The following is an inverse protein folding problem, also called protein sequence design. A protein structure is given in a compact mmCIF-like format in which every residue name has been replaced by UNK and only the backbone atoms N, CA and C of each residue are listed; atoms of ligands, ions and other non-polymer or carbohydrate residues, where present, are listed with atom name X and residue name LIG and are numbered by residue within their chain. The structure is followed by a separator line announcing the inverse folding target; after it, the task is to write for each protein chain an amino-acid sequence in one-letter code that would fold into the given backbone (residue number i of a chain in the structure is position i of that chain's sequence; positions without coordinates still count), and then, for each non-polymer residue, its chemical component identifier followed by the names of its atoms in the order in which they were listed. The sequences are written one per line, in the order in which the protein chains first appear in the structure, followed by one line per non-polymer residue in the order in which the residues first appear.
data_IF_518578928967
#
_entry.id   IF_518578928967
#
_cell.length_a   1.000
_cell.length_b   1.000
_cell.length_c   1.000
_cell.angle_alpha   90.00
_cell.angle_beta   90.00
_cell.angle_gamma   90.00
#
_symmetry.space_group_name_H-M   'P 1'
#
loop_
_entity.id
_entity.type
_entity.pdbx_description
1 polymer ?
#
# COMPACT_ATOMS: atom_id res chain seq x y z
N UNK A 1 -0.16 7.55 -9.62
CA UNK A 1 0.77 7.19 -8.54
C UNK A 1 0.57 5.87 -7.94
N UNK A 2 1.67 5.52 -7.59
CA UNK A 2 2.17 4.28 -7.28
C UNK A 2 2.28 4.38 -5.69
N UNK A 3 1.42 4.18 -4.58
CA UNK A 3 1.48 4.05 -3.03
C UNK A 3 1.81 3.01 -2.81
N UNK A 4 3.25 2.90 -1.36
CA UNK A 4 3.56 1.85 -0.62
C UNK A 4 3.69 1.95 0.65
N UNK A 5 3.67 0.68 1.10
CA UNK A 5 4.17 0.94 2.83
C UNK A 5 5.26 0.40 2.86
N UNK A 6 6.16 0.87 3.77
CA UNK A 6 7.93 0.70 3.59
C UNK A 6 8.16 0.98 5.25
N UNK A 7 9.54 0.12 5.55
CA UNK A 7 10.37 0.12 6.54
C UNK A 7 11.52 1.07 6.42
N UNK A 8 11.64 1.97 6.92
CA UNK A 8 13.00 2.51 7.18
C UNK A 8 13.32 2.98 8.67
N UNK A 9 14.53 2.73 9.20
CA UNK A 9 15.00 2.31 10.87
C UNK A 9 14.00 2.06 11.54
N UNK A 10 13.35 1.02 10.85
CA UNK A 10 12.67 0.11 12.72
C UNK A 10 11.26 1.03 12.33
N UNK A 11 10.86 2.17 11.60
CA UNK A 11 9.71 3.06 11.44
C UNK A 11 8.91 2.47 10.35
N UNK A 12 7.49 2.54 10.63
CA UNK A 12 6.88 2.36 9.12
C UNK A 12 6.27 3.34 8.42
N UNK A 13 6.00 3.22 7.35
CA UNK A 13 5.93 4.59 6.37
C UNK A 13 4.98 4.34 5.49
N UNK A 14 4.33 5.32 5.21
CA UNK A 14 3.61 5.78 3.81
C UNK A 14 4.56 5.94 2.72
N UNK A 15 4.64 5.97 1.44
CA UNK A 15 5.00 6.38 0.52
C UNK A 15 4.66 6.22 -0.64
N UNK A 16 5.55 6.76 -1.60
CA UNK A 16 4.99 6.89 -3.38
C UNK A 16 6.21 6.62 -3.99
N UNK A 17 5.95 5.57 -5.13
CA UNK A 17 6.96 5.23 -6.12
C UNK A 17 7.15 6.72 -7.40
N UNK A 18 8.47 7.37 -7.31
CA UNK A 18 8.49 8.21 -8.45
C UNK A 18 9.17 8.19 -9.79
N UNK A 19 8.74 8.59 -10.10
CA UNK A 19 9.36 8.38 -11.75
C UNK A 19 10.33 8.17 -12.51
N UNK A 20 11.41 7.74 -11.28
CA UNK A 20 12.62 7.05 -11.44
C UNK A 20 12.51 5.93 -10.83
N UNK A 21 11.55 5.44 -9.98
CA UNK A 21 11.39 4.33 -9.35
C UNK A 21 11.95 4.22 -8.09
N UNK A 22 12.40 5.56 -7.47
CA UNK A 22 13.15 5.73 -5.90
C UNK A 22 11.31 5.59 -5.10
N UNK A 23 11.65 5.49 -3.83
CA UNK A 23 10.55 5.69 -2.99
C UNK A 23 10.30 7.02 -2.12
N UNK A 24 9.54 8.04 -2.00
CA UNK A 24 9.43 9.01 -1.35
C UNK A 24 8.53 8.73 -0.63
N UNK A 25 9.04 8.93 0.61
CA UNK A 25 8.66 9.54 1.69
C UNK A 25 7.71 10.86 1.93
N UNK A 26 6.37 10.53 2.00
CA UNK A 26 5.01 11.01 1.46
C UNK A 26 5.13 12.51 2.79
N UNK A 27 5.05 11.74 4.23
CA UNK A 27 5.25 13.07 5.18
C UNK A 27 6.01 13.60 5.36
N UNK A 28 7.67 13.49 5.26
CA UNK A 28 8.78 14.21 4.58
C UNK A 28 8.91 15.10 3.53
N UNK A 29 8.62 14.60 2.68
CA UNK A 29 7.91 15.09 1.14
C UNK A 29 7.28 16.25 1.37
N UNK A 30 5.69 15.92 1.87
CA UNK A 30 5.14 17.05 1.95
C UNK A 30 5.08 17.94 3.03
N UNK A 31 5.63 17.79 4.00
CA UNK A 31 6.10 18.68 5.23
C UNK A 31 7.27 19.32 4.31
N UNK A 32 8.26 19.14 3.66
CA UNK A 32 9.10 19.93 3.24
C UNK A 32 8.48 20.86 2.17
N UNK A 33 7.39 20.46 1.40
CA UNK A 33 6.37 21.11 0.92
C UNK A 33 5.77 22.23 1.12
N UNK A 34 5.49 21.76 2.37
CA UNK A 34 4.44 22.94 3.20
C UNK A 34 5.34 24.32 3.81
N UNK A 35 6.62 23.67 4.24
CA UNK A 35 7.61 24.97 4.48
C UNK A 35 7.68 25.51 3.70
N UNK A 36 8.32 24.92 2.77
CA UNK A 36 8.80 25.83 1.27
C UNK A 36 8.55 26.65 0.69
N UNK A 37 7.06 26.09 0.22
CA UNK A 37 5.73 26.74 -0.39
C UNK A 37 4.79 27.67 0.40
N UNK A 38 4.59 26.98 1.30
CA UNK A 38 3.73 27.74 2.25
C UNK A 38 3.80 28.44 3.61
N UNK A 39 5.38 28.42 3.56
CA UNK A 39 6.40 28.78 5.10
C UNK A 39 5.85 28.75 5.70
N UNK A 40 4.95 27.37 6.32
CA UNK A 40 4.62 27.44 7.43
C UNK A 40 6.05 26.35 8.71
N UNK A 41 5.94 26.50 9.96
CA UNK A 41 7.00 25.94 10.78
C UNK A 41 6.57 24.81 11.45
N UNK A 42 5.02 24.77 11.26
CA UNK A 42 4.24 23.32 11.47
C UNK A 42 4.19 21.93 10.28
N UNK A 43 5.10 22.13 9.45
CA UNK A 43 5.22 21.33 8.57
C UNK A 43 4.20 19.68 8.58
N UNK A 44 5.56 18.94 9.95
CA UNK A 44 5.65 17.84 9.74
C UNK A 44 4.47 17.68 10.50
N UNK A 45 4.00 18.61 11.32
CA UNK A 45 2.52 17.94 12.00
C UNK A 45 1.43 18.01 11.39
N UNK A 46 1.41 18.87 10.29
CA UNK A 46 0.12 19.60 9.28
C UNK A 46 0.44 18.10 7.87
N UNK A 47 1.58 17.16 8.04
CA UNK A 47 1.82 16.12 6.98
C UNK A 47 1.08 14.93 7.83
N UNK A 48 1.51 14.59 9.00
CA UNK A 48 0.67 13.81 9.42
C UNK A 48 -0.65 13.68 9.37
N UNK A 49 -1.48 15.24 9.82
CA UNK A 49 -2.98 15.20 10.12
C UNK A 49 -3.62 15.35 8.52
N UNK A 50 -2.92 15.73 7.70
CA UNK A 50 -3.30 15.60 6.22
C UNK A 50 -2.92 13.80 5.88
N UNK A 51 -2.01 13.33 5.57
CA UNK A 51 -1.47 12.27 5.23
C UNK A 51 -2.35 10.96 5.62
N UNK A 52 -2.53 11.16 6.83
CA UNK A 52 -2.66 10.18 8.32
C UNK A 52 -1.78 9.29 8.66
N UNK A 53 -1.73 8.50 9.25
CA UNK A 53 -0.29 7.90 10.48
C UNK A 53 -0.08 6.22 9.54
N UNK A 54 -1.16 5.79 8.59
CA UNK A 54 -0.77 4.41 8.10
C UNK A 54 -1.57 5.03 6.84
N UNK A 55 -1.23 3.67 5.94
CA UNK A 55 -2.22 3.90 4.51
C UNK A 55 -3.83 3.46 4.68
N UNK A 56 -4.34 3.05 5.97
CA UNK A 56 -5.75 2.84 5.86
C UNK A 56 -6.01 4.45 6.06
N UNK A 57 -5.51 5.16 6.85
CA UNK A 57 -5.47 6.34 7.37
C UNK A 57 -5.43 7.35 6.16
N UNK A 58 -4.28 7.09 5.62
CA UNK A 58 -4.52 7.92 3.81
C UNK A 58 -5.22 7.67 3.18
N UNK A 59 -5.69 6.93 2.95
CA UNK A 59 -7.09 5.94 2.18
C UNK A 59 -8.35 6.81 2.36
N UNK A 60 -8.31 6.68 3.83
CA UNK A 60 -9.88 7.13 4.55
C UNK A 60 -9.76 9.02 4.67
N UNK A 61 -8.91 9.55 4.14
CA UNK A 61 -8.63 10.97 3.61
C UNK A 61 -9.13 11.07 1.93
N UNK A 62 -9.07 9.66 1.29
CA UNK A 62 -9.51 9.89 0.17
C UNK A 62 -9.00 11.22 -0.88
N UNK A 63 -9.58 11.95 -1.49
CA UNK A 63 -8.68 13.16 -2.47
C UNK A 63 -8.18 14.21 -1.81
N UNK A 64 -8.28 14.20 -0.57
CA UNK A 64 -7.33 15.25 0.44
C UNK A 64 -5.69 14.44 0.15
N UNK A 65 -5.89 13.52 0.77
CA UNK A 65 -4.77 12.88 1.21
C UNK A 65 -3.85 13.02 -0.52
N UNK A 66 -4.50 12.14 -1.46
CA UNK A 66 -4.08 12.05 -2.41
C UNK A 66 -3.56 13.74 -3.26
N UNK A 67 -3.93 14.30 -3.12
CA UNK A 67 -3.89 15.98 -3.41
C UNK A 67 -2.46 16.16 -3.09
N UNK A 68 -2.05 15.80 -1.27
CA UNK A 68 -1.00 16.10 -0.65
C UNK A 68 0.14 15.46 -1.29
N UNK A 69 -0.40 13.65 -1.23
CA UNK A 69 0.64 12.83 -2.43
C UNK A 69 1.27 13.65 -3.51
N UNK A 70 0.08 14.41 -4.42
CA UNK A 70 0.97 14.83 -5.90
C UNK A 70 1.59 15.80 -5.16
N UNK A 71 1.47 16.77 -4.78
CA UNK A 71 1.70 18.16 -4.05
C UNK A 71 3.70 17.45 -3.59
N UNK A 72 2.91 16.51 -2.97
CA UNK A 72 4.53 15.97 -2.31
C UNK A 72 5.68 15.89 -3.36
N UNK A 73 4.88 14.75 -4.59
CA UNK A 73 5.78 14.04 -5.44
C UNK A 73 6.23 15.31 -6.48
N UNK A 74 5.57 16.29 -6.51
CA UNK A 74 5.80 17.55 -7.67
C UNK A 74 7.18 18.20 -6.98
N UNK A 75 6.78 18.42 -5.42
CA UNK A 75 8.25 19.17 -4.74
C UNK A 75 9.53 18.40 -4.86
N UNK A 76 8.93 17.17 -4.57
CA UNK A 76 10.70 16.27 -5.13
C UNK A 76 11.14 16.37 -6.20
N UNK A 77 10.28 16.39 -7.09
CA UNK A 77 10.90 16.53 -9.01
C UNK A 77 11.14 17.93 -9.09
N UNK A 78 10.61 18.77 -8.43
CA UNK A 78 11.18 20.84 -8.73
C UNK A 78 12.43 20.79 -8.06
N UNK A 79 12.77 20.25 -6.63
CA UNK A 79 13.82 20.49 -5.93
C UNK A 79 14.44 19.58 -5.66
N UNK A 80 15.84 19.69 -5.63
CA UNK A 80 16.70 18.89 -5.48
C UNK A 80 17.08 19.00 -3.89
N UNK A 81 16.09 17.44 -3.06
CA UNK A 81 15.75 17.55 -2.03
C UNK A 81 16.74 16.61 -1.46
N UNK A 82 17.75 17.33 -0.93
CA UNK A 82 18.99 16.54 -0.21
C UNK A 82 18.36 15.95 1.48
N UNK A 83 17.46 15.91 1.80
CA UNK A 83 17.07 16.00 3.12
C UNK A 83 16.04 14.92 3.80
N UNK A 84 16.82 13.71 3.34
CA UNK A 84 15.94 12.63 3.87
C UNK A 84 14.66 11.78 3.58
N UNK A 85 13.97 12.30 2.26
CA UNK A 85 12.85 11.78 2.47
C UNK A 85 12.60 10.93 1.17
N UNK A 86 13.90 10.85 0.23
CA UNK A 86 13.88 9.82 -0.77
C UNK A 86 15.06 8.56 -0.54
N UNK A 87 14.65 7.72 -1.50
CA UNK A 87 15.58 6.79 -1.04
C UNK A 87 15.24 5.53 -2.23
N UNK A 88 16.29 4.93 -2.35
CA UNK A 88 16.73 3.97 -3.26
C UNK A 88 16.15 2.60 -2.79
N UNK A 89 15.42 1.72 -3.92
CA UNK A 89 14.53 0.34 -3.63
C UNK A 89 15.15 -0.20 -2.26
N UNK A 90 16.84 -0.74 -2.58
CA UNK A 90 17.48 -1.31 -1.70
C UNK A 90 17.54 -0.78 -0.38
N UNK A 91 17.36 0.72 -0.22
CA UNK A 91 17.68 1.26 1.19
C UNK A 91 16.12 0.99 2.36
N UNK A 92 15.07 0.40 1.94
CA UNK A 92 13.96 0.33 2.52
C UNK A 92 13.19 -1.22 2.48
N UNK A 93 12.73 -1.80 3.35
CA UNK A 93 11.62 -3.16 3.17
C UNK A 93 10.69 -2.90 2.61
N UNK A 94 9.50 -3.18 1.68
CA UNK A 94 8.16 -2.75 1.51
C UNK A 94 7.72 -3.68 2.18
N UNK A 95 6.63 -3.31 2.72
CA UNK A 95 5.07 -3.48 2.90
C UNK A 95 4.20 -4.02 2.04
N UNK A 96 3.58 -5.22 2.39
CA UNK A 96 1.92 -5.07 1.40
C UNK A 96 1.96 -2.97 1.64
N UNK A 97 1.03 -2.84 0.65
CA UNK A 97 0.58 -1.45 0.33
C UNK A 97 -0.41 -1.46 1.51
N UNK A 98 -1.68 -2.06 2.05
CA UNK A 98 -1.87 -2.27 3.00
C UNK A 98 -2.15 -3.16 4.14
N UNK A 99 -0.85 -3.08 5.10
CA UNK A 99 -0.79 -4.04 5.59
C UNK A 99 -1.64 -4.77 6.96
N UNK A 100 -2.35 -3.56 7.06
CA UNK A 100 -3.47 -3.64 8.12
C UNK A 100 -4.73 -3.69 7.48
N UNK A 101 -5.50 -4.45 6.26
CA UNK A 101 -7.07 -3.61 6.17
C UNK A 101 -8.04 -4.15 7.45
N UNK A 102 -8.98 -3.68 7.33
CA UNK A 102 -10.03 -3.67 8.00
C UNK A 102 -10.70 -5.23 8.03
N UNK A 103 -10.65 -5.98 6.42
CA UNK A 103 -11.31 -6.46 6.28
C UNK A 103 -10.18 -7.37 4.94
N UNK A 104 -10.21 -8.08 4.84
CA UNK A 104 -9.60 -9.44 3.47
C UNK A 104 -11.05 -10.18 2.93
N UNK A 105 -11.55 -9.44 2.07
CA UNK A 105 -12.49 -10.36 0.96
C UNK A 105 -11.95 -11.94 -0.22
N UNK A 106 -12.25 -12.53 -0.55
CA UNK A 106 -11.57 -13.05 -1.52
C UNK A 106 -12.39 -14.01 -2.37
N UNK A 107 -12.31 -13.27 -3.74
CA UNK A 107 -13.42 -13.99 -4.53
C UNK A 107 -12.85 -15.92 -5.22
N UNK A 108 -14.32 -16.48 -5.02
CA UNK A 108 -13.49 -17.87 -4.99
C UNK A 108 -14.39 -18.38 -6.58
N UNK A 109 -13.75 -19.13 -7.27
CA UNK A 109 -13.88 -19.74 -8.97
C UNK A 109 -14.41 -18.43 -9.79
N UNK A 110 -13.80 -17.34 -10.02
CA UNK A 110 -14.09 -15.92 -10.79
C UNK A 110 -13.36 -16.01 -11.56
N UNK A 111 -12.38 -17.01 -11.98
CA UNK A 111 -11.66 -17.52 -13.64
C UNK A 111 -12.02 -18.51 -14.06
N UNK A 112 -12.32 -18.37 -15.44
CA UNK A 112 -13.63 -19.80 -16.08
C UNK A 112 -12.29 -20.44 -16.48
N UNK A 113 -11.31 -20.93 -16.50
CA UNK A 113 -10.46 -21.47 -16.93
C UNK A 113 -9.78 -22.44 -15.42
N UNK A 114 -10.00 -21.86 -14.23
CA UNK A 114 -9.35 -22.17 -13.23
C UNK A 114 -11.01 -23.54 -13.11
N UNK A 115 -12.02 -22.83 -13.17
CA UNK A 115 -13.23 -23.69 -12.55
C UNK A 115 -13.42 -24.72 -13.75
N UNK A 116 -12.61 -24.81 -15.07
CA UNK A 116 -12.68 -25.86 -16.26
C UNK A 116 -11.56 -26.97 -15.77
N UNK A 117 -10.13 -26.85 -15.10
CA UNK A 117 -9.41 -27.94 -14.15
C UNK A 117 -10.14 -27.96 -13.05
N UNK A 118 -11.21 -27.75 -12.28
CA UNK A 118 -11.65 -28.25 -11.32
C UNK A 118 -12.31 -29.53 -12.26
N UNK A 119 -12.56 -30.61 -11.09
CA UNK A 119 -13.42 -31.65 -11.36
C UNK A 119 -14.75 -31.63 -11.76
N UNK A 120 -15.59 -30.76 -11.08
CA UNK A 120 -16.90 -29.71 -11.16
C UNK A 120 -16.87 -29.32 -12.89
N UNK A 121 -17.66 -29.49 -13.34
CA UNK A 121 -17.20 -28.79 -14.98
C UNK A 121 -18.32 -27.51 -14.91
N UNK A 122 -18.83 -27.01 -13.77
CA UNK A 122 -20.05 -25.93 -13.62
C UNK A 122 -19.68 -25.13 -12.73
N UNK A 123 -19.35 -23.98 -12.84
CA UNK A 123 -18.83 -22.53 -11.94
C UNK A 123 -20.50 -22.25 -10.94
N UNK A 124 -20.35 -21.45 -10.60
CA UNK A 124 -20.98 -21.08 -9.28
C UNK A 124 -21.95 -20.54 -9.96
N UNK A 125 -23.45 -20.83 -9.41
CA UNK A 125 -24.44 -20.28 -10.37
C UNK A 125 -24.33 -18.55 -9.55
N UNK A 126 -23.80 -18.32 -8.44
CA UNK A 126 -23.68 -17.34 -7.58
C UNK A 126 -22.65 -17.00 -7.31
N UNK A 127 -22.11 -15.86 -7.14
CA UNK A 127 -20.62 -15.38 -6.71
C UNK A 127 -20.15 -15.57 -5.24
N UNK A 128 -18.87 -16.71 -5.24
CA UNK A 128 -18.41 -17.31 -3.83
C UNK A 128 -17.73 -16.39 -3.13
N UNK A 129 -17.87 -15.86 -2.02
CA UNK A 129 -16.67 -15.20 -1.96
C UNK A 129 -16.40 -15.70 0.04
N UNK A 130 -15.33 -15.68 0.43
CA UNK A 130 -14.96 -15.86 1.50
C UNK A 130 -13.82 -15.02 2.55
N UNK A 131 -13.95 -14.79 3.73
CA UNK A 131 -12.95 -14.14 4.18
C UNK A 131 -11.53 -14.59 5.10
N UNK A 132 -10.56 -13.91 4.35
CA UNK A 132 -9.58 -14.01 4.68
C UNK A 132 -9.06 -13.36 6.28
N UNK A 133 -8.66 -14.42 6.89
CA UNK A 133 -7.36 -13.06 8.32
C UNK A 133 -6.93 -12.10 7.96
N UNK A 134 -6.79 -10.67 8.14
CA UNK A 134 -6.07 -9.53 8.02
C UNK A 134 -4.73 -10.08 8.62
N UNK A 135 -4.31 -10.65 9.81
CA UNK A 135 -3.00 -10.97 9.72
C UNK A 135 -2.38 -11.84 9.14
N UNK A 136 -2.79 -12.25 8.08
CA UNK A 136 -2.29 -13.28 7.40
C UNK A 136 -1.83 -12.51 6.24
N UNK A 137 -1.63 -11.01 6.33
CA UNK A 137 -0.73 -10.04 5.16
C UNK A 137 0.47 -10.11 5.39
N UNK A 138 0.94 -10.24 4.07
CA UNK A 138 2.62 -10.63 4.45
C UNK A 138 3.01 -8.90 3.59
N UNK A 139 4.61 -8.93 3.54
CA UNK A 139 4.94 -7.72 2.52
C UNK A 139 5.45 -9.22 1.21
N UNK A 140 5.99 -8.36 0.72
CA UNK A 140 6.50 -8.77 -1.03
C UNK A 140 7.88 -9.69 -0.73
N UNK A 141 8.69 -9.16 0.35
CA UNK A 141 9.77 -10.06 0.69
C UNK A 141 9.86 -10.56 1.63
N UNK A 142 8.52 -10.98 2.66
CA UNK A 142 8.19 -12.00 3.78
C UNK A 142 8.12 -13.43 3.54
N UNK A 143 9.01 -14.33 4.46
CA UNK A 143 9.02 -15.25 4.44
C UNK A 143 7.47 -15.68 4.60
N UNK A 144 7.14 -16.75 3.50
CA UNK A 144 5.69 -17.58 3.44
C UNK A 144 5.55 -18.70 4.79
N UNK A 145 5.61 -19.10 5.91
CA UNK A 145 5.67 -19.73 6.47
C UNK A 145 4.73 -21.58 6.10
N UNK A 146 5.63 -22.21 5.92
CA UNK A 146 5.19 -23.43 5.55
C UNK A 146 5.03 -24.20 6.64
N UNK A 147 4.21 -24.93 7.43
CA UNK A 147 4.45 -25.67 8.57
C UNK A 147 4.26 -26.93 8.40
N UNK A 148 5.37 -28.34 8.80
CA UNK A 148 5.22 -29.54 8.47
C UNK A 148 3.95 -29.93 8.43
N UNK A 149 2.83 -29.72 9.01
CA UNK A 149 1.34 -30.74 8.46
C UNK A 149 1.07 -29.90 7.18
N UNK A 150 1.39 -29.09 6.48
CA UNK A 150 0.67 -28.70 5.10
C UNK A 150 1.81 -29.86 4.13
N UNK A 151 0.86 -30.38 3.62
CA UNK A 151 1.71 -31.41 2.34
C UNK A 151 1.96 -30.58 1.55
N UNK A 152 1.05 -29.73 1.17
CA UNK A 152 0.81 -29.24 -0.59
C UNK A 152 0.63 -27.84 0.06
N UNK A 153 1.76 -26.76 -0.18
CA UNK A 153 1.48 -25.46 -0.54
C UNK A 153 1.16 -25.17 -2.54
N UNK A 154 0.75 -24.40 -2.39
CA UNK A 154 -0.11 -23.95 -3.95
C UNK A 154 0.05 -22.20 -3.83
N UNK A 155 0.26 -21.57 -4.75
CA UNK A 155 0.18 -19.86 -5.16
C UNK A 155 -0.74 -19.45 -5.70
N UNK A 156 -1.84 -18.91 -5.52
CA UNK A 156 -2.83 -18.22 -6.30
C UNK A 156 -2.15 -16.52 -6.90
N UNK A 157 -2.29 -15.77 -7.55
CA UNK A 157 -2.22 -14.51 -8.60
C UNK A 157 -3.52 -14.08 -8.71
N UNK A 158 -3.52 -12.78 -7.85
CA UNK A 158 -5.17 -12.26 -7.79
C UNK A 158 -4.43 -10.87 -7.81
N UNK A 159 -5.68 -9.56 -8.43
CA UNK A 159 -5.84 -8.67 -8.03
C UNK A 159 -6.69 -8.42 -7.38
N UNK A 160 -6.01 -7.37 -5.84
CA UNK A 160 -6.62 -7.23 -5.05
C UNK A 160 -7.34 -5.17 -5.55
N UNK A 161 -8.49 -5.46 -4.91
CA UNK A 161 -9.26 -4.15 -4.96
C UNK A 161 -8.98 -3.61 -3.88
N UNK A 162 -9.15 -2.29 -3.22
CA UNK A 162 -9.10 -1.46 -1.85
C UNK A 162 -10.57 -0.97 -2.14
N UNK A 163 -11.70 -0.96 -1.20
CA UNK A 163 -12.70 -0.34 -1.55
C UNK A 163 -13.00 0.57 -0.27
N UNK A 164 -12.50 1.90 -0.24
CA UNK A 164 -13.40 3.06 0.59
C UNK A 164 -14.65 2.88 1.51
N UNK A 165 -14.98 2.87 2.46
CA UNK A 165 -16.26 2.96 3.32
C UNK A 165 -16.81 3.45 2.32
N UNK A 166 -17.61 3.34 1.83
CA UNK A 166 -19.08 3.84 1.31
C UNK A 166 -19.54 5.11 2.14
N UNK A 167 -19.64 6.64 1.80
CA UNK A 167 -20.06 7.54 2.54
C UNK A 167 -21.93 8.11 2.76
#
# INVERSE_FOLDING_TARGET
MKLVTFIHQDKERIGAVDNLGRIVDLHRAYASHLQKVESTSAGDRLAEIVLGRDMVEFLKRGNEALAAARNALDHIASYDVNGGGVFDRGQVRLKSPVPRPGALISAGKNFSDHVAEMASKKGPTAPVAFLKLPGTVIGPEDDIPHPSEVKNLDYEVELAIVIEPGR
#
